data_IF_746858429315
#
_entry.id   IF_746858429315
#
_cell.length_a   1.000
_cell.length_b   1.000
_cell.length_c   1.000
_cell.angle_alpha   90.00
_cell.angle_beta   90.00
_cell.angle_gamma   90.00
#
_symmetry.space_group_name_H-M   'P 1'
#
loop_
_entity.id
_entity.type
_entity.pdbx_description
1 polymer ?
#
# COMPACT_ATOMS: atom_id res chain seq x y z
N UNK A 1 7.53 13.03 14.18
CA UNK A 1 7.59 11.61 14.55
C UNK A 1 7.03 10.59 13.75
N UNK A 2 7.47 9.77 12.32
CA UNK A 2 6.59 8.86 12.09
C UNK A 2 6.98 7.17 12.53
N UNK A 3 5.83 6.55 12.69
CA UNK A 3 6.08 5.40 13.88
C UNK A 3 5.47 4.54 12.56
N UNK A 4 5.81 3.10 12.56
CA UNK A 4 5.64 1.87 12.22
C UNK A 4 4.74 1.46 13.04
N UNK A 5 3.36 1.48 12.34
CA UNK A 5 2.62 0.10 13.33
C UNK A 5 2.71 -1.34 12.77
N UNK A 6 3.51 -1.77 13.34
CA UNK A 6 3.24 -3.44 12.84
C UNK A 6 2.31 -4.08 13.05
N UNK A 7 1.92 -4.07 11.68
CA UNK A 7 0.15 -5.04 11.42
C UNK A 7 0.61 -6.14 11.81
N UNK A 8 0.03 -6.51 13.19
CA UNK A 8 -0.12 -8.07 13.49
C UNK A 8 -1.37 -8.53 13.58
N UNK A 9 -1.45 -9.08 12.72
CA UNK A 9 -2.64 -9.59 12.81
C UNK A 9 -3.28 -11.23 13.43
N UNK A 10 -3.73 -10.79 14.21
CA UNK A 10 -4.00 -11.31 15.53
C UNK A 10 -5.29 -11.53 16.27
N UNK A 11 -5.76 -12.60 16.13
CA UNK A 11 -7.41 -12.58 17.08
C UNK A 11 -7.04 -13.21 18.73
N UNK A 12 -7.24 -12.62 19.61
CA UNK A 12 -6.99 -12.75 21.34
C UNK A 12 -8.30 -12.84 22.02
N UNK A 13 -8.10 -13.81 22.98
CA UNK A 13 -9.27 -13.90 23.53
C UNK A 13 -10.15 -12.38 24.01
N UNK A 14 -11.15 -12.26 24.19
CA UNK A 14 -11.42 -11.08 24.53
C UNK A 14 -11.84 -11.02 26.02
N UNK A 15 -11.79 -12.05 26.73
CA UNK A 15 -12.34 -12.21 28.10
C UNK A 15 -11.02 -12.44 28.88
N UNK A 16 -10.14 -12.40 27.94
CA UNK A 16 -8.51 -12.42 28.92
C UNK A 16 -8.21 -11.44 28.50
N UNK A 17 -7.70 -10.39 29.89
CA UNK A 17 -7.19 -8.88 30.39
C UNK A 17 -5.69 -9.11 29.77
N UNK A 18 -5.52 -10.40 30.55
CA UNK A 18 -3.66 -10.25 30.10
C UNK A 18 -3.05 -11.12 29.25
N UNK A 19 -4.11 -11.50 28.29
CA UNK A 19 -3.40 -11.87 26.87
C UNK A 19 -3.43 -10.45 26.27
N UNK A 20 -4.55 -9.28 26.06
CA UNK A 20 -4.31 -8.40 25.43
C UNK A 20 -3.39 -7.42 26.33
N UNK A 21 -3.21 -7.36 27.22
CA UNK A 21 -2.09 -6.48 27.48
C UNK A 21 -0.99 -7.13 27.22
N UNK A 22 -0.43 -8.31 27.25
CA UNK A 22 0.57 -9.19 27.08
C UNK A 22 0.79 -8.68 25.32
N UNK A 23 0.24 -8.70 24.86
CA UNK A 23 -0.15 -8.10 23.39
C UNK A 23 0.39 -7.28 22.72
N UNK A 24 -0.31 -6.30 23.96
CA UNK A 24 0.16 -4.74 24.24
C UNK A 24 1.81 -4.21 24.23
N UNK A 25 2.17 -4.73 25.01
CA UNK A 25 3.31 -5.14 25.41
C UNK A 25 4.22 -5.15 24.69
N UNK A 26 4.11 -5.94 23.80
CA UNK A 26 4.66 -6.88 22.85
C UNK A 26 5.26 -5.90 21.75
N UNK A 27 3.72 -5.22 21.36
CA UNK A 27 3.85 -4.41 20.31
C UNK A 27 4.82 -3.26 20.13
N UNK A 28 6.07 -2.68 19.89
CA UNK A 28 6.94 -1.90 19.94
C UNK A 28 6.65 -0.98 19.00
N UNK A 29 6.34 0.36 19.07
CA UNK A 29 5.81 1.10 17.66
C UNK A 29 7.86 1.71 17.06
N UNK A 30 7.89 0.98 16.84
CA UNK A 30 9.27 1.34 16.16
C UNK A 30 9.19 2.86 15.71
N UNK A 31 10.47 3.48 16.02
CA UNK A 31 10.45 5.38 15.35
C UNK A 31 10.98 4.53 14.02
N UNK A 32 10.18 5.11 12.79
CA UNK A 32 10.14 5.05 11.28
C UNK A 32 11.16 5.97 10.61
N UNK A 33 10.91 7.09 11.06
CA UNK A 33 11.76 8.32 10.53
C UNK A 33 11.16 9.59 11.63
N UNK A 34 12.27 10.46 11.62
CA UNK A 34 11.58 11.65 12.30
C UNK A 34 12.40 12.79 11.76
N UNK A 35 11.55 13.98 11.83
CA UNK A 35 11.70 15.10 10.92
C UNK A 35 12.21 16.20 11.96
N UNK A 36 12.78 17.07 11.64
CA UNK A 36 13.12 18.50 12.55
C UNK A 36 11.93 19.20 12.09
N UNK A 37 11.38 19.96 13.48
CA UNK A 37 10.18 20.59 12.91
C UNK A 37 10.82 22.01 12.66
N UNK A 38 10.24 22.83 11.62
CA UNK A 38 10.92 24.07 10.66
C UNK A 38 9.34 25.11 11.28
N UNK A 39 8.47 24.43 11.23
CA UNK A 39 7.83 25.71 12.56
C UNK A 39 6.21 25.16 12.38
N UNK A 40 5.67 26.36 13.02
CA UNK A 40 3.99 25.60 13.59
C UNK A 40 3.34 26.53 12.76
N UNK A 41 1.64 26.00 12.46
CA UNK A 41 0.95 26.80 11.87
C UNK A 41 0.55 28.40 12.99
N UNK A 42 0.27 29.01 12.08
CA UNK A 42 -0.75 30.46 13.05
C UNK A 42 -1.14 30.48 14.17
N UNK A 43 -2.01 29.12 14.35
CA UNK A 43 -2.95 28.84 15.10
C UNK A 43 -2.47 27.90 16.22
N UNK A 44 -1.12 27.41 16.08
CA UNK A 44 -0.25 26.38 16.42
C UNK A 44 -0.83 25.30 16.81
N UNK A 45 -1.69 24.76 16.27
CA UNK A 45 -2.26 23.63 16.82
C UNK A 45 -1.96 22.72 15.21
N UNK A 46 -0.99 22.74 14.66
CA UNK A 46 0.12 21.70 13.26
C UNK A 46 1.61 22.18 13.57
N UNK A 47 1.98 21.34 13.14
CA UNK A 47 3.44 21.33 13.04
C UNK A 47 4.20 21.23 11.61
N UNK A 48 5.03 22.12 11.04
CA UNK A 48 5.44 22.25 9.35
C UNK A 48 6.82 21.29 9.78
N UNK A 49 6.87 21.03 8.57
CA UNK A 49 7.86 19.76 8.84
C UNK A 49 8.31 19.52 7.18
N UNK A 50 10.08 19.88 6.82
CA UNK A 50 10.46 18.80 5.09
C UNK A 50 10.30 18.04 5.11
N UNK A 51 9.15 17.07 4.32
CA UNK A 51 8.93 16.15 4.14
C UNK A 51 9.78 15.05 3.22
N UNK A 52 10.56 16.17 2.20
CA UNK A 52 11.41 16.28 0.74
C UNK A 52 11.98 14.74 0.60
N UNK A 53 12.91 14.44 1.93
CA UNK A 53 13.50 13.29 2.25
C UNK A 53 13.08 12.06 2.06
N UNK A 54 11.82 11.94 2.73
CA UNK A 54 11.11 10.78 2.63
C UNK A 54 10.35 10.35 0.90
N UNK A 55 10.21 11.25 0.56
CA UNK A 55 9.62 11.22 -0.99
C UNK A 55 10.42 10.69 -2.16
N UNK A 56 12.00 10.75 -1.36
CA UNK A 56 13.11 10.53 -2.05
C UNK A 56 13.25 8.81 -2.56
N UNK A 57 13.39 8.74 -4.32
CA UNK A 57 13.13 7.22 -4.57
C UNK A 57 14.48 6.34 -4.03
N UNK A 58 14.95 7.03 -3.08
CA UNK A 58 15.68 6.06 -2.35
C UNK A 58 15.17 5.37 -1.36
N UNK A 59 14.28 5.56 -1.17
CA UNK A 59 12.86 5.13 -0.20
C UNK A 59 12.49 3.83 -0.28
N UNK A 60 12.58 2.80 -0.05
CA UNK A 60 12.07 1.49 -0.88
C UNK A 60 10.22 1.51 -0.70
N UNK A 61 9.88 2.46 0.21
CA UNK A 61 8.17 2.37 0.65
C UNK A 61 7.25 3.80 -0.63
N UNK A 62 8.75 4.42 -1.24
CA UNK A 62 7.84 5.00 -2.48
C UNK A 62 8.55 4.36 -3.60
N UNK A 63 9.65 3.50 -3.96
CA UNK A 63 9.99 2.85 -5.16
C UNK A 63 10.63 1.66 -4.61
N UNK A 64 10.23 0.29 -4.85
CA UNK A 64 10.92 -0.68 -4.47
C UNK A 64 11.18 -1.29 -6.09
N UNK A 65 12.01 -1.71 -6.76
CA UNK A 65 12.14 -2.17 -7.74
C UNK A 65 12.66 -3.34 -7.94
N UNK A 66 13.26 -3.34 -6.83
CA UNK A 66 14.43 -4.95 -6.75
C UNK A 66 13.69 -6.11 -6.37
N UNK A 67 14.50 -7.03 -7.04
CA UNK A 67 13.61 -8.22 -6.82
C UNK A 67 12.55 -8.87 -7.53
N UNK A 68 11.97 -7.83 -8.82
CA UNK A 68 10.86 -7.84 -8.89
C UNK A 68 11.16 -8.19 -10.70
N UNK A 69 10.77 -9.34 -11.07
CA UNK A 69 10.87 -10.53 -12.34
C UNK A 69 9.46 -10.62 -13.35
N UNK A 70 10.20 -10.31 -14.22
CA UNK A 70 9.12 -9.90 -15.58
C UNK A 70 9.33 -11.46 -16.62
N UNK A 71 8.54 -12.04 -16.63
CA UNK A 71 7.83 -13.30 -17.98
C UNK A 71 9.08 -14.26 -17.37
N UNK A 72 9.88 -14.38 -15.98
CA UNK A 72 10.52 -15.22 -15.10
C UNK A 72 12.20 -15.38 -15.87
N UNK A 73 12.18 -14.46 -16.89
CA UNK A 73 13.21 -14.57 -17.96
C UNK A 73 14.18 -13.18 -17.46
N UNK A 74 13.67 -12.02 -16.97
CA UNK A 74 14.12 -10.80 -16.90
C UNK A 74 13.98 -10.42 -15.27
N UNK A 75 14.74 -10.44 -14.54
CA UNK A 75 14.82 -9.55 -12.98
C UNK A 75 15.55 -8.28 -12.47
N UNK A 76 14.87 -7.61 -12.07
CA UNK A 76 15.84 -6.46 -11.88
C UNK A 76 15.83 -6.76 -10.28
N UNK A 77 17.42 -7.36 -10.50
CA UNK A 77 18.75 -7.41 -8.68
C UNK A 77 18.51 -6.43 -7.84
N UNK A 78 19.01 -5.39 -8.31
CA UNK A 78 18.94 -3.98 -7.67
C UNK A 78 18.79 -2.29 -8.21
N UNK A 79 18.26 -1.63 -7.73
CA UNK A 79 18.50 -0.60 -8.73
C UNK A 79 18.88 0.63 -7.86
N UNK A 80 19.47 1.38 -8.12
CA UNK A 80 20.43 2.05 -7.58
C UNK A 80 19.74 3.66 -7.80
N UNK A 81 19.22 4.93 -7.18
CA UNK A 81 18.64 5.69 -7.51
C UNK A 81 19.93 6.82 -7.70
N UNK A 82 19.30 7.91 -9.01
CA UNK A 82 20.40 8.37 -9.34
C UNK A 82 19.69 10.13 -8.80
N UNK A 83 20.21 10.82 -7.01
CA UNK A 83 19.99 11.74 -6.63
C UNK A 83 20.02 13.13 -7.46
N UNK A 84 20.77 13.20 -8.39
CA UNK A 84 21.22 14.67 -9.43
C UNK A 84 19.66 14.33 -10.27
N UNK A 85 19.19 13.45 -10.28
CA UNK A 85 18.10 13.86 -11.51
C UNK A 85 16.83 12.88 -10.97
N UNK A 86 16.47 12.89 -9.96
CA UNK A 86 15.43 12.91 -9.07
C UNK A 86 14.46 14.07 -8.46
N UNK A 87 14.08 14.41 -8.25
CA UNK A 87 13.05 15.50 -7.66
C UNK A 87 11.74 15.13 -7.82
N UNK A 88 10.84 16.03 -6.54
CA UNK A 88 9.32 16.08 -6.65
C UNK A 88 8.77 17.26 -7.49
N UNK A 89 8.41 16.42 -8.05
CA UNK A 89 7.70 17.82 -9.43
C UNK A 89 6.34 18.32 -9.17
N UNK A 90 5.69 17.78 -8.11
CA UNK A 90 4.23 18.09 -7.72
C UNK A 90 3.69 17.67 -6.58
N UNK A 91 2.84 18.65 -5.49
CA UNK A 91 2.16 18.14 -4.42
C UNK A 91 0.23 18.06 -4.60
N UNK A 92 0.15 17.52 -4.24
CA UNK A 92 -1.46 17.91 -4.15
C UNK A 92 -2.23 17.81 -2.97
N UNK A 93 -2.71 18.00 -2.17
CA UNK A 93 -3.65 18.07 -1.11
C UNK A 93 -5.12 18.17 -1.51
N UNK A 94 -5.69 16.68 -0.60
CA UNK A 94 -7.20 16.71 -0.38
C UNK A 94 -7.85 16.88 0.76
N UNK A 95 -9.05 16.77 1.11
CA UNK A 95 -9.56 16.35 2.04
C UNK A 95 -8.85 15.58 3.26
N UNK A 96 -8.53 13.88 2.63
CA UNK A 96 -7.92 12.69 3.36
C UNK A 96 -6.86 12.02 2.29
N UNK A 97 -6.32 12.76 1.72
CA UNK A 97 -5.17 12.35 1.27
C UNK A 97 -4.40 13.32 1.04
N UNK A 98 -3.01 12.59 0.59
CA UNK A 98 -1.61 13.68 -0.03
C UNK A 98 -1.43 13.15 -1.20
N UNK A 99 -1.37 13.52 -2.21
CA UNK A 99 -0.81 12.95 -3.54
C UNK A 99 0.41 13.60 -4.12
N UNK A 100 1.70 13.62 -3.98
CA UNK A 100 2.89 13.54 -4.80
C UNK A 100 3.31 12.73 -5.61
N UNK A 101 3.83 13.67 -6.87
CA UNK A 101 4.88 13.18 -8.22
C UNK A 101 5.88 13.27 -7.85
N UNK A 102 6.66 12.52 -8.41
CA UNK A 102 8.41 12.45 -8.56
C UNK A 102 8.24 12.06 -9.47
N UNK A 103 9.64 12.67 -9.93
CA UNK A 103 10.48 12.06 -11.29
C UNK A 103 11.53 11.40 -10.49
N UNK A 104 11.75 9.91 -10.99
CA UNK A 104 12.79 9.02 -9.97
C UNK A 104 13.45 8.21 -11.45
N UNK A 105 15.34 8.51 -11.48
CA UNK A 105 15.82 8.07 -11.97
C UNK A 105 16.69 6.92 -11.28
N UNK A 106 16.85 5.83 -11.86
CA UNK A 106 17.50 4.73 -11.47
C UNK A 106 18.04 3.58 -12.37
N UNK A 107 20.01 3.47 -11.75
CA UNK A 107 20.55 2.76 -12.50
C UNK A 107 19.73 0.97 -12.06
N UNK A 108 20.21 0.21 -13.02
CA UNK A 108 19.31 -0.91 -12.86
C UNK A 108 20.48 -2.00 -13.15
N UNK A 109 20.75 -3.16 -11.82
CA UNK A 109 21.20 -4.06 -12.25
C UNK A 109 20.31 -5.51 -12.70
N UNK A 110 20.08 -5.86 -14.15
CA UNK A 110 19.54 -6.62 -14.00
C UNK A 110 19.87 -8.12 -14.37
N UNK A 111 18.93 -9.04 -14.26
CA UNK A 111 19.73 -10.67 -14.35
C UNK A 111 18.93 -10.73 -15.93
N UNK A 112 19.24 -11.40 -16.61
CA UNK A 112 18.49 -12.21 -17.73
C UNK A 112 19.11 -13.77 -18.07
N UNK A 113 17.66 -14.74 -17.78
CA UNK A 113 17.80 -16.09 -17.38
C UNK A 113 19.03 -16.74 -16.36
N UNK A 114 19.16 -16.04 -15.25
CA UNK A 114 19.87 -15.80 -14.18
C UNK A 114 21.50 -15.22 -14.40
N UNK A 115 21.68 -14.67 -15.33
CA UNK A 115 22.87 -14.21 -15.75
C UNK A 115 23.09 -12.67 -15.58
N UNK A 116 23.93 -12.40 -14.65
CA UNK A 116 23.40 -10.83 -14.35
C UNK A 116 24.40 -9.91 -15.80
N UNK A 117 23.91 -9.00 -15.96
CA UNK A 117 24.29 -7.91 -17.13
C UNK A 117 25.15 -7.35 -16.57
N UNK A 118 26.42 -7.24 -17.81
CA UNK A 118 27.23 -6.23 -17.18
C UNK A 118 26.64 -4.64 -17.26
N UNK A 119 25.80 -4.43 -18.32
CA UNK A 119 25.25 -3.44 -18.32
C UNK A 119 24.20 -2.84 -17.98
N UNK A 120 24.14 -1.48 -17.08
CA UNK A 120 23.23 -1.12 -15.79
C UNK A 120 22.33 0.09 -16.61
N UNK A 121 21.59 -0.55 -17.66
CA UNK A 121 20.84 0.68 -17.71
C UNK A 121 19.48 1.49 -16.91
N UNK A 122 20.03 3.00 -17.71
CA UNK A 122 19.36 4.16 -16.73
C UNK A 122 17.55 4.02 -16.75
N UNK A 123 16.93 4.05 -15.96
CA UNK A 123 15.35 4.12 -16.24
C UNK A 123 14.98 5.06 -15.70
N UNK A 124 14.57 6.02 -16.06
CA UNK A 124 13.53 7.39 -15.67
C UNK A 124 11.80 7.36 -15.99
N UNK A 125 11.50 7.29 -14.89
CA UNK A 125 10.04 7.04 -15.18
C UNK A 125 9.62 8.50 -13.59
N UNK A 126 7.78 8.50 -14.22
CA UNK A 126 7.11 9.71 -13.12
C UNK A 126 6.83 8.66 -11.99
N UNK A 127 6.80 8.95 -10.69
CA UNK A 127 6.51 7.96 -9.61
C UNK A 127 5.30 8.85 -8.84
N UNK A 128 4.24 8.32 -8.39
CA UNK A 128 3.02 9.01 -8.01
C UNK A 128 2.38 8.34 -6.30
N UNK A 129 2.80 8.87 -5.41
CA UNK A 129 2.92 8.73 -4.13
C UNK A 129 1.54 8.83 -3.24
N UNK A 130 0.52 8.17 -3.19
CA UNK A 130 -0.27 8.83 -2.34
C UNK A 130 -0.56 8.43 -0.81
N UNK A 131 -0.42 9.19 0.31
CA UNK A 131 -0.63 8.93 1.14
C UNK A 131 -2.29 9.36 2.03
N UNK A 132 -3.31 8.14 2.37
CA UNK A 132 -4.88 8.62 2.65
C UNK A 132 -4.68 8.19 4.24
N UNK A 133 -5.51 8.81 4.88
CA UNK A 133 -6.25 8.67 6.20
C UNK A 133 -7.36 7.45 5.63
N UNK A 134 -6.73 6.37 6.87
CA UNK A 134 -7.47 5.09 7.16
C UNK A 134 -8.69 5.62 7.82
N UNK A 135 -10.14 5.13 7.33
CA UNK A 135 -11.18 4.67 7.81
C UNK A 135 -11.00 4.84 9.21
N UNK A 136 -12.37 5.57 10.03
CA UNK A 136 -12.18 5.07 11.20
C UNK A 136 -13.19 4.25 11.63
N UNK A 137 -13.82 4.02 10.56
CA UNK A 137 -14.93 2.89 10.51
C UNK A 137 -14.64 1.99 10.05
N UNK A 138 -14.46 0.58 11.20
CA UNK A 138 -14.17 -0.91 10.30
C UNK A 138 -15.17 -1.43 10.26
N UNK A 139 -14.93 -2.22 9.00
CA UNK A 139 -16.06 -3.36 8.27
C UNK A 139 -15.72 -5.00 8.94
N UNK A 140 -17.11 -5.15 9.10
CA UNK A 140 -16.88 -6.46 9.84
C UNK A 140 -15.92 -7.53 8.67
N UNK A 141 -15.42 -8.09 9.57
CA UNK A 141 -14.48 -9.50 9.29
C UNK A 141 -15.55 -10.22 8.59
N UNK A 142 -15.24 -10.73 7.70
CA UNK A 142 -15.97 -12.28 7.42
C UNK A 142 -14.43 -13.02 7.09
N UNK A 143 -14.52 -14.40 7.38
CA UNK A 143 -13.97 -15.67 7.92
C UNK A 143 -14.49 -15.94 5.93
N UNK A 144 -12.51 -16.54 5.69
CA UNK A 144 -12.45 -17.34 4.66
C UNK A 144 -13.31 -18.65 4.69
N UNK A 145 -13.55 -18.94 3.55
CA UNK A 145 -13.85 -20.37 2.98
C UNK A 145 -12.57 -20.61 2.19
N UNK A 146 -11.63 -22.17 2.31
CA UNK A 146 -10.90 -22.46 1.66
C UNK A 146 -11.33 -22.82 0.41
N UNK A 147 -12.47 -23.19 0.30
CA UNK A 147 -13.30 -23.57 -0.95
C UNK A 147 -13.35 -23.09 -2.06
N UNK A 148 -13.49 -21.21 -1.44
CA UNK A 148 -13.54 -20.30 -2.45
C UNK A 148 -12.68 -19.16 -2.59
N UNK A 149 -12.13 -19.40 -3.51
CA UNK A 149 -11.01 -19.02 -4.39
C UNK A 149 -11.04 -17.49 -4.61
N UNK A 150 -10.94 -16.91 -3.12
CA UNK A 150 -11.18 -14.92 -3.51
C UNK A 150 -9.48 -14.62 -2.33
N UNK A 151 -9.14 -13.40 -2.49
CA UNK A 151 -8.43 -12.78 -1.75
C UNK A 151 -8.56 -13.38 -0.37
N UNK A 152 -7.54 -12.86 0.16
CA UNK A 152 -7.75 -13.32 2.16
C UNK A 152 -6.20 -12.50 2.89
N UNK A 153 -6.35 -12.22 3.88
CA UNK A 153 -5.57 -12.07 4.59
C UNK A 153 -5.54 -12.85 5.86
N UNK A 154 -4.13 -13.44 5.96
CA UNK A 154 -4.29 -14.65 7.55
C UNK A 154 -3.88 -13.44 8.86
N UNK A 155 -4.43 -14.63 9.65
CA UNK A 155 -4.11 -14.32 11.37
C UNK A 155 -3.84 -15.40 12.22
N UNK A 156 -3.18 -14.95 13.09
CA UNK A 156 -3.19 -16.23 14.02
C UNK A 156 -4.26 -15.85 15.43
N UNK A 157 -4.55 -16.99 15.63
CA UNK A 157 -5.81 -17.14 16.11
C UNK A 157 -5.00 -17.54 17.57
N UNK A 158 -5.48 -16.99 18.61
CA UNK A 158 -4.97 -17.05 20.12
C UNK A 158 -5.87 -17.49 21.03
N UNK A 159 -6.99 -17.47 20.49
CA UNK A 159 -8.33 -17.28 21.67
C UNK A 159 -8.01 -19.16 22.75
N UNK A 160 -7.23 -19.79 21.88
CA UNK A 160 -7.21 -21.04 22.52
C UNK A 160 -5.77 -21.29 23.37
N UNK A 161 -5.77 -21.30 24.68
CA UNK A 161 -4.27 -21.43 25.26
C UNK A 161 -3.48 -22.73 25.02
N UNK A 162 -3.95 -23.44 24.71
CA UNK A 162 -3.12 -24.98 24.12
C UNK A 162 -2.73 -24.99 22.92
N UNK A 163 -3.10 -24.15 22.05
CA UNK A 163 -2.51 -24.08 20.35
C UNK A 163 -3.19 -23.22 19.57
N UNK A 164 -2.20 -22.37 18.90
CA UNK A 164 -2.77 -21.03 17.94
C UNK A 164 -2.82 -22.15 16.64
N UNK A 165 -4.00 -21.39 16.10
CA UNK A 165 -4.69 -21.58 14.82
C UNK A 165 -4.67 -20.26 13.51
N UNK A 166 -3.83 -20.54 12.88
CA UNK A 166 -4.22 -20.11 11.35
C UNK A 166 -5.44 -19.72 10.80
N UNK A 167 -5.95 -18.19 10.77
CA UNK A 167 -7.52 -18.14 10.01
C UNK A 167 -6.90 -17.45 8.86
N UNK A 168 -8.15 -16.93 8.26
CA UNK A 168 -7.95 -16.05 6.72
C UNK A 168 -9.33 -15.66 7.02
N UNK A 169 -9.14 -14.03 6.64
CA UNK A 169 -10.23 -13.16 6.77
C UNK A 169 -10.43 -12.89 4.78
N UNK A 170 -11.48 -12.88 4.81
CA UNK A 170 -11.78 -12.50 3.01
C UNK A 170 -11.67 -11.25 2.67
N UNK A 171 -10.77 -10.49 1.87
CA UNK A 171 -10.71 -9.48 1.46
C UNK A 171 -11.58 -8.99 0.68
N UNK A 172 -12.28 -7.91 0.69
CA UNK A 172 -13.79 -7.70 0.04
C UNK A 172 -13.68 -6.15 0.36
N UNK A 173 -14.37 -5.24 -0.34
CA UNK A 173 -14.74 -4.32 0.25
C UNK A 173 -16.40 -3.98 0.41
N UNK A 174 -16.53 -3.37 0.90
CA UNK A 174 -18.03 -2.67 1.60
C UNK A 174 -18.41 -1.77 0.31
N UNK A 175 -18.88 -2.52 -0.49
CA UNK A 175 -19.87 -2.17 -1.02
C UNK A 175 -21.51 -2.07 -0.68
N UNK A 176 -21.96 -1.03 -0.48
CA UNK A 176 -23.47 -0.59 -0.51
C UNK A 176 -24.77 0.15 -1.83
N UNK A 177 -25.44 0.19 -1.71
CA UNK A 177 -26.18 1.05 -2.66
C UNK A 177 -26.11 2.61 -2.17
N UNK A 178 -25.40 3.10 -1.04
CA UNK A 178 -24.87 4.29 -0.59
C UNK A 178 -23.79 4.57 -1.31
N UNK A 179 -22.75 3.25 -0.93
CA UNK A 179 -21.66 3.43 -1.66
C UNK A 179 -20.66 2.47 -2.37
N UNK A 180 -21.13 2.84 -3.95
CA UNK A 180 -20.68 2.14 -5.32
C UNK A 180 -19.29 2.05 -5.13
N UNK A 181 -18.85 1.05 -6.12
CA UNK A 181 -17.57 1.15 -6.10
C UNK A 181 -17.48 1.98 -7.94
N UNK A 182 -16.40 2.83 -7.82
CA UNK A 182 -16.47 3.91 -8.80
C UNK A 182 -15.21 3.79 -9.18
N UNK A 183 -15.16 3.33 -10.44
CA UNK A 183 -14.23 3.60 -11.43
C UNK A 183 -13.61 4.41 -12.13
N UNK A 184 -12.62 5.13 -12.13
CA UNK A 184 -12.21 6.48 -13.17
C UNK A 184 -11.19 5.78 -14.28
N UNK A 185 -12.06 6.22 -15.12
CA UNK A 185 -11.25 5.72 -16.52
C UNK A 185 -10.12 7.13 -17.20
N UNK A 186 -8.90 6.87 -17.37
CA UNK A 186 -7.81 7.82 -17.57
C UNK A 186 -7.81 8.09 -19.16
N UNK A 187 -8.46 9.40 -19.44
CA UNK A 187 -8.25 10.14 -20.48
C UNK A 187 -7.37 10.17 -21.64
N UNK A 188 -6.24 9.20 -21.46
CA UNK A 188 -5.48 8.61 -22.15
C UNK A 188 -5.55 7.31 -23.09
N UNK A 189 -7.20 6.82 -22.72
CA UNK A 189 -7.40 5.25 -23.33
C UNK A 189 -7.94 5.97 -23.89
N UNK A 190 -7.80 4.68 -25.55
CA UNK A 190 -8.76 5.10 -26.65
C UNK A 190 -10.38 4.35 -26.80
N UNK A 191 -11.26 5.13 -26.98
CA UNK A 191 -12.36 4.99 -26.99
C UNK A 191 -13.08 3.75 -27.02
N UNK A 192 -12.45 2.89 -27.95
CA UNK A 192 -12.54 1.49 -27.99
C UNK A 192 -12.52 0.93 -26.65
N UNK A 193 -11.51 0.83 -26.23
CA UNK A 193 -11.17 0.22 -25.10
C UNK A 193 -12.20 0.96 -23.72
N UNK A 194 -12.47 2.04 -23.80
CA UNK A 194 -13.48 2.57 -22.89
C UNK A 194 -15.01 2.13 -22.89
N UNK A 195 -15.38 1.78 -24.01
CA UNK A 195 -16.19 1.54 -24.15
C UNK A 195 -16.60 -0.08 -23.75
N UNK A 196 -15.56 -0.89 -24.11
CA UNK A 196 -15.36 -2.15 -23.46
C UNK A 196 -15.23 -2.39 -22.36
N UNK A 197 -14.42 -1.37 -21.24
CA UNK A 197 -14.36 -1.30 -19.81
C UNK A 197 -15.52 -0.79 -19.57
N UNK A 198 -16.73 -0.05 -19.86
CA UNK A 198 -18.01 0.38 -19.18
C UNK A 198 -18.58 -1.06 -19.18
N UNK A 199 -18.69 -1.58 -20.60
CA UNK A 199 -19.48 -2.61 -20.66
C UNK A 199 -19.81 -3.82 -19.53
N UNK A 200 -18.01 -3.83 -19.22
CA UNK A 200 -17.34 -4.90 -18.34
C UNK A 200 -17.76 -4.26 -17.46
N UNK A 201 -18.01 -3.15 -16.68
CA UNK A 201 -18.52 -2.91 -15.32
C UNK A 201 -20.28 -3.11 -15.34
N UNK A 202 -20.80 -2.68 -16.46
CA UNK A 202 -22.57 -3.26 -16.59
C UNK A 202 -22.99 -4.22 -16.26
N UNK A 203 -22.02 -4.84 -16.99
CA UNK A 203 -22.13 -6.54 -16.76
C UNK A 203 -22.12 -7.40 -14.96
N UNK A 204 -20.99 -6.17 -14.42
CA UNK A 204 -21.17 -6.34 -13.01
C UNK A 204 -21.98 -6.11 -12.58
N UNK A 205 -22.66 -4.92 -12.63
CA UNK A 205 -23.65 -4.46 -11.71
C UNK A 205 -25.17 -5.46 -11.99
N UNK A 206 -25.18 -6.03 -12.79
CA UNK A 206 -26.45 -7.00 -13.14
C UNK A 206 -25.93 -8.35 -12.03
N UNK A 207 -25.36 -8.60 -11.39
CA UNK A 207 -24.34 -9.58 -10.57
C UNK A 207 -24.84 -9.03 -9.12
N UNK A 208 -24.76 -8.09 -8.99
CA UNK A 208 -24.67 -6.85 -7.60
C UNK A 208 -25.93 -6.87 -7.14
N UNK A 209 -27.10 -6.29 -8.11
CA UNK A 209 -28.68 -6.14 -8.16
C UNK A 209 -29.19 -7.55 -8.02
N UNK A 210 -28.57 -8.21 -8.60
CA UNK A 210 -29.51 -9.90 -8.02
C UNK A 210 -28.92 -10.36 -6.38
N UNK A 211 -28.17 -9.82 -6.03
CA UNK A 211 -28.21 -9.97 -4.03
C UNK A 211 -28.51 -9.46 -3.07
#
# INVERSE_FOLDING_TARGET
ILFRDPKYNVRLNEQDDNQEAAFALSRSNAIYKAFPIEGYTSDSTAVVFNATSYFSCSNKDVLNLSGRSYGGMLTIVSASPQSKTSFVDSADAFDNCISITQNCTAKLSISIMGFVSKEQPELTMSVQTTLALLSKEKMNTREANPRVGTGYIAYTDYRNEKRFKKGYYVTRRNITTQQPVVFYIDTLIQDSWVKAIQKSADEWNIIFEDL
#
